data_IF_624538193335
#
_entry.id   IF_624538193335
#
_cell.length_a   1.000
_cell.length_b   1.000
_cell.length_c   1.000
_cell.angle_alpha   90.00
_cell.angle_beta   90.00
_cell.angle_gamma   90.00
#
_symmetry.space_group_name_H-M   'P 1'
#
loop_
_entity.id
_entity.type
_entity.pdbx_description
1 polymer ?
#
# COMPACT_ATOMS: atom_id res chain seq x y z
N UNK A 1 -9.21 2.75 -13.85
CA UNK A 1 -10.68 2.38 -13.01
C UNK A 1 -10.92 1.61 -13.48
N UNK A 2 -10.89 0.95 -14.81
CA UNK A 2 -11.98 -0.55 -15.37
C UNK A 2 -10.74 -1.46 -14.53
N UNK A 3 -9.88 -1.49 -14.77
CA UNK A 3 -9.10 -3.13 -14.35
C UNK A 3 -9.14 -3.00 -12.81
N UNK A 4 -9.57 -1.65 -12.00
CA UNK A 4 -9.40 -1.86 -10.56
C UNK A 4 -11.20 -2.07 -10.20
N UNK A 5 -11.78 -2.07 -11.19
CA UNK A 5 -13.01 -2.46 -10.97
C UNK A 5 -13.06 -3.99 -11.42
N UNK A 6 -13.09 -4.24 -11.92
CA UNK A 6 -12.66 -5.75 -12.54
C UNK A 6 -11.68 -6.46 -11.57
N UNK A 7 -10.87 -6.26 -10.94
CA UNK A 7 -9.75 -6.53 -9.92
C UNK A 7 -10.88 -6.68 -8.47
N UNK A 8 -11.74 -5.68 -8.32
CA UNK A 8 -12.62 -5.46 -6.92
C UNK A 8 -13.50 -6.01 -7.13
N UNK A 9 -14.91 -6.24 -8.43
CA UNK A 9 -15.38 -7.89 -9.15
C UNK A 9 -14.32 -9.18 -8.48
N UNK A 10 -13.59 -9.15 -8.98
CA UNK A 10 -12.96 -10.72 -8.68
C UNK A 10 -12.15 -11.34 -7.37
N UNK A 11 -12.06 -10.24 -6.56
CA UNK A 11 -12.16 -10.41 -5.22
C UNK A 11 -13.21 -10.68 -4.38
N UNK A 12 -14.53 -9.71 -5.31
CA UNK A 12 -15.90 -10.03 -4.48
C UNK A 12 -16.16 -11.74 -4.79
N UNK A 13 -15.46 -12.30 -6.20
CA UNK A 13 -15.96 -13.51 -6.70
C UNK A 13 -15.11 -14.17 -5.72
N UNK A 14 -14.06 -14.09 -5.50
CA UNK A 14 -13.25 -14.76 -4.46
C UNK A 14 -13.38 -15.12 -3.22
N UNK A 15 -13.76 -14.17 -2.52
CA UNK A 15 -14.69 -13.67 -0.78
C UNK A 15 -15.49 -14.45 -1.10
N UNK A 16 -16.27 -14.75 -2.19
CA UNK A 16 -17.76 -15.32 -2.31
C UNK A 16 -17.39 -16.91 -1.93
N UNK A 17 -16.99 -17.00 -3.04
CA UNK A 17 -16.74 -18.95 -3.43
C UNK A 17 -15.81 -19.59 -2.49
N UNK A 18 -15.17 -19.23 -0.95
CA UNK A 18 -14.60 -20.21 -0.06
C UNK A 18 -13.74 -20.56 -0.14
N UNK A 19 -12.71 -19.54 -1.25
CA UNK A 19 -11.13 -19.84 -1.91
C UNK A 19 -10.76 -19.51 -0.78
N UNK A 20 -10.60 -18.51 -0.25
CA UNK A 20 -10.46 -17.32 0.27
C UNK A 20 -9.41 -18.02 1.61
N UNK A 21 -9.76 -18.04 1.95
CA UNK A 21 -9.37 -19.16 3.57
C UNK A 21 -8.08 -20.04 3.43
N UNK A 22 -8.40 -21.21 2.31
CA UNK A 22 -7.39 -21.64 1.32
C UNK A 22 -6.28 -20.69 0.99
N UNK A 23 -6.19 -19.89 0.36
CA UNK A 23 -5.49 -18.77 -0.43
C UNK A 23 -4.31 -18.23 0.58
N UNK A 24 -5.38 -17.06 1.77
CA UNK A 24 -4.53 -16.78 2.60
C UNK A 24 -3.65 -17.56 3.46
N UNK A 25 -4.27 -18.42 3.95
CA UNK A 25 -3.22 -19.27 4.60
C UNK A 25 -2.15 -20.42 3.77
N UNK A 26 -2.23 -20.43 2.44
CA UNK A 26 -1.51 -21.05 1.90
C UNK A 26 -0.18 -20.07 1.52
N UNK A 27 -0.57 -19.06 2.11
CA UNK A 27 0.94 -17.93 1.80
C UNK A 27 1.73 -18.20 2.95
N UNK A 28 3.41 -18.75 2.69
CA UNK A 28 4.03 -18.31 3.88
C UNK A 28 4.21 -17.10 4.44
N UNK A 29 4.12 -17.03 5.69
CA UNK A 29 4.57 -16.00 6.60
C UNK A 29 5.60 -14.92 5.97
N UNK A 30 7.02 -15.17 5.26
CA UNK A 30 8.19 -14.64 4.64
C UNK A 30 7.54 -14.09 3.88
N UNK A 31 6.58 -14.34 3.00
CA UNK A 31 6.15 -14.01 1.42
C UNK A 31 5.36 -12.59 1.74
N UNK A 32 4.20 -13.20 2.66
CA UNK A 32 3.40 -11.61 3.15
C UNK A 32 4.25 -10.62 3.91
N UNK A 33 5.16 -11.03 4.97
CA UNK A 33 5.91 -10.16 5.42
C UNK A 33 7.21 -9.41 4.13
N UNK A 34 7.41 -9.81 3.40
CA UNK A 34 8.35 -9.30 2.44
C UNK A 34 7.74 -7.91 1.23
N UNK A 35 6.13 -8.84 1.45
CA UNK A 35 5.56 -7.94 0.28
C UNK A 35 4.93 -6.71 0.98
N UNK A 36 4.47 -6.42 2.40
CA UNK A 36 4.27 -5.91 3.11
C UNK A 36 5.41 -4.54 3.03
N UNK A 37 6.80 -5.17 3.57
CA UNK A 37 7.89 -4.51 3.36
C UNK A 37 8.44 -3.99 1.60
N UNK A 38 8.49 -4.75 1.16
CA UNK A 38 8.81 -4.13 -0.07
C UNK A 38 7.58 -3.09 -0.77
N UNK A 39 6.84 -3.14 -0.45
CA UNK A 39 5.41 -2.02 -0.82
C UNK A 39 5.85 -0.73 -0.04
N UNK A 40 6.14 -1.01 1.46
CA UNK A 40 6.99 0.21 2.20
C UNK A 40 7.84 0.84 1.37
N UNK A 41 8.87 -0.12 0.74
CA UNK A 41 10.21 0.14 -0.13
C UNK A 41 9.74 1.28 -1.31
N UNK A 42 8.56 0.66 -2.19
CA UNK A 42 8.24 1.40 -3.37
C UNK A 42 7.47 2.90 -2.71
N UNK A 43 6.93 3.14 -1.51
CA UNK A 43 6.16 4.32 -0.85
C UNK A 43 7.50 5.01 -0.85
N UNK A 44 8.57 4.60 -0.12
CA UNK A 44 9.63 5.42 -0.14
C UNK A 44 10.24 5.66 -1.55
N UNK A 45 10.93 4.78 -2.70
CA UNK A 45 11.10 5.70 -3.66
C UNK A 45 10.10 6.44 -4.02
N UNK A 46 9.04 6.28 -4.12
CA UNK A 46 8.07 7.15 -4.99
C UNK A 46 8.15 8.98 -3.80
N UNK A 47 8.46 8.65 -2.92
CA UNK A 47 7.94 10.16 -1.97
C UNK A 47 9.54 10.43 -2.11
N UNK A 48 10.75 9.66 -2.05
CA UNK A 48 12.48 10.41 -2.69
C UNK A 48 12.21 10.63 -3.91
N UNK A 49 11.67 10.36 -5.11
CA UNK A 49 11.74 10.43 -6.35
C UNK A 49 10.91 11.93 -6.55
N UNK A 50 9.23 11.76 -5.46
CA UNK A 50 8.42 13.26 -6.04
C UNK A 50 9.02 14.02 -5.22
N UNK A 51 10.34 14.12 -4.29
CA UNK A 51 11.11 15.06 -3.34
C UNK A 51 12.41 16.01 -3.99
N UNK A 52 12.31 15.09 -5.23
CA UNK A 52 13.65 15.33 -6.10
C UNK A 52 14.89 14.70 -4.87
N UNK A 53 14.61 14.10 -4.06
CA UNK A 53 16.01 13.78 -3.47
C UNK A 53 16.60 12.31 -3.93
N UNK A 54 16.29 11.90 -4.97
CA UNK A 54 16.58 10.80 -6.19
C UNK A 54 15.82 11.26 -7.44
N UNK A 55 16.88 10.97 -8.31
CA UNK A 55 16.77 11.74 -9.96
C UNK A 55 17.18 10.37 -11.20
N UNK A 56 16.66 10.38 -11.95
CA UNK A 56 17.28 9.33 -13.18
C UNK A 56 18.42 10.21 -13.80
N UNK A 57 19.34 9.33 -14.36
CA UNK A 57 20.32 9.94 -14.76
C UNK A 57 20.95 9.33 -15.82
N UNK A 58 22.17 10.21 -17.39
CA UNK A 58 22.30 8.96 -18.04
C UNK A 58 22.80 7.76 -17.28
N UNK A 59 22.84 6.71 -18.26
CA UNK A 59 23.59 5.76 -17.73
C UNK A 59 23.64 5.31 -16.62
N UNK A 60 22.55 5.50 -15.41
CA UNK A 60 22.19 4.70 -14.22
C UNK A 60 20.69 5.13 -13.77
N UNK A 61 19.93 4.06 -13.30
CA UNK A 61 18.64 4.38 -13.23
C UNK A 61 18.13 5.41 -11.79
N UNK A 62 18.97 5.58 -10.77
CA UNK A 62 18.62 6.05 -9.60
C UNK A 62 20.12 6.88 -9.42
N UNK A 63 20.33 8.09 -9.15
CA UNK A 63 21.24 9.12 -8.31
C UNK A 63 20.71 9.82 -7.12
N UNK A 64 21.29 10.60 -6.82
CA UNK A 64 20.92 11.92 -6.00
C UNK A 64 20.96 12.77 -6.37
N UNK A 65 20.07 13.37 -6.46
CA UNK A 65 19.41 14.84 -6.88
C UNK A 65 19.78 16.00 -5.65
N UNK A 66 19.84 17.34 -5.90
CA UNK A 66 19.88 18.16 -5.03
C UNK A 66 19.48 18.30 -3.67
N UNK A 67 19.90 17.49 -2.59
CA UNK A 67 19.24 17.41 -1.39
C UNK A 67 19.50 18.76 -0.56
N UNK A 68 20.23 20.20 -1.20
CA UNK A 68 20.48 21.15 -0.33
C UNK A 68 18.71 22.25 -1.01
N UNK A 69 18.34 21.42 -1.81
CA UNK A 69 17.49 22.25 -2.74
C UNK A 69 16.11 22.53 -1.69
N UNK A 70 15.12 23.07 -1.57
CA UNK A 70 14.00 23.63 -1.10
C UNK A 70 12.64 21.96 -0.41
N UNK A 71 12.57 21.69 -1.49
CA UNK A 71 11.87 20.80 -1.52
C UNK A 71 12.49 19.42 -0.91
N UNK A 72 13.39 19.27 -1.22
CA UNK A 72 14.13 17.64 -0.60
C UNK A 72 14.52 18.02 1.38
N UNK A 73 14.71 18.99 0.87
CA UNK A 73 15.30 20.19 2.74
C UNK A 73 13.70 19.80 3.79
N UNK A 74 12.95 20.16 3.05
CA UNK A 74 11.78 20.37 3.57
C UNK A 74 11.14 18.47 3.68
N UNK A 75 11.46 17.69 3.11
CA UNK A 75 10.86 16.55 3.12
C UNK A 75 11.54 15.99 4.40
N UNK A 76 13.04 16.29 4.22
CA UNK A 76 13.92 15.80 5.08
C UNK A 76 13.48 16.22 6.68
N UNK A 77 13.05 17.54 6.42
CA UNK A 77 12.52 17.88 7.76
C UNK A 77 11.06 17.24 8.16
N UNK A 78 10.28 17.38 7.61
CA UNK A 78 9.01 16.42 7.44
C UNK A 78 9.41 15.49 8.31
N UNK A 79 9.98 14.41 7.49
CA UNK A 79 10.51 13.43 8.29
C UNK A 79 11.08 13.39 9.81
N UNK A 80 11.71 14.15 9.72
CA UNK A 80 12.79 14.14 11.13
C UNK A 80 11.38 14.60 12.51
N UNK A 81 10.98 15.57 11.98
CA UNK A 81 9.69 16.29 12.79
C UNK A 81 8.55 15.24 13.51
N UNK A 82 8.46 14.16 12.41
CA UNK A 82 7.47 13.45 12.40
C UNK A 82 7.92 12.17 13.60
N UNK A 83 9.23 11.97 13.03
CA UNK A 83 10.16 10.87 14.38
C UNK A 83 10.27 11.20 15.68
N UNK A 84 10.54 12.68 15.50
CA UNK A 84 10.41 13.50 17.01
C UNK A 84 9.40 13.59 17.43
N UNK A 85 8.35 13.87 16.88
CA UNK A 85 6.54 14.29 17.59
C UNK A 85 6.41 12.65 17.78
N UNK A 86 6.58 11.03 17.45
CA UNK A 86 6.25 10.29 17.45
C UNK A 86 7.11 9.56 19.11
N UNK A 87 8.56 9.84 19.14
CA UNK A 87 8.97 10.01 20.14
C UNK A 87 8.53 10.45 21.51
N UNK A 88 8.21 11.47 21.22
CA UNK A 88 7.59 12.29 22.39
C UNK A 88 6.48 12.18 22.87
N UNK A 89 5.47 11.23 21.75
CA UNK A 89 4.09 10.76 21.71
C UNK A 89 3.33 11.53 21.65
N UNK A 90 3.55 12.83 21.06
CA UNK A 90 2.39 13.97 20.18
C UNK A 90 1.26 13.29 19.36
N UNK A 91 0.10 13.49 20.04
CA UNK A 91 -1.10 13.31 19.41
C UNK A 91 -1.09 13.84 17.77
N UNK A 92 -1.47 13.28 16.81
CA UNK A 92 -1.68 14.07 15.81
C UNK A 92 0.02 13.89 15.10
N UNK A 93 1.11 13.35 15.35
CA UNK A 93 2.53 13.63 14.68
C UNK A 93 2.58 14.20 13.34
N UNK A 94 1.98 13.24 12.85
CA UNK A 94 2.22 12.75 11.14
C UNK A 94 1.30 14.61 10.63
N UNK A 95 0.63 14.65 10.91
CA UNK A 95 -0.87 15.70 10.52
C UNK A 95 0.18 17.03 11.45
N UNK A 96 0.33 17.09 12.38
CA UNK A 96 1.15 18.31 13.05
C UNK A 96 2.63 18.83 12.04
N UNK A 97 3.19 17.04 12.16
CA UNK A 97 4.65 17.99 11.17
C UNK A 97 4.03 18.30 9.24
N UNK A 98 3.30 17.92 8.84
CA UNK A 98 2.59 18.04 7.70
C UNK A 98 2.36 19.60 7.64
N UNK A 99 1.36 20.29 8.76
CA UNK A 99 0.72 21.59 9.19
C UNK A 99 2.21 22.50 9.31
N UNK A 100 3.33 21.88 9.67
CA UNK A 100 4.46 22.93 10.03
C UNK A 100 4.78 23.25 8.76
N UNK A 101 5.16 22.06 7.90
CA UNK A 101 5.88 22.36 6.69
C UNK A 101 4.92 22.93 5.62
N UNK A 102 3.64 22.62 5.83
CA UNK A 102 2.56 23.68 4.77
C UNK A 102 2.86 24.98 4.74
N UNK A 103 2.96 25.50 6.14
CA UNK A 103 2.95 26.59 6.67
C UNK A 103 4.75 27.21 6.57
N UNK A 104 5.65 26.52 6.38
CA UNK A 104 7.16 26.61 6.05
C UNK A 104 7.03 27.23 4.56
N UNK A 105 6.14 26.36 3.74
CA UNK A 105 5.76 26.54 2.47
C UNK A 105 5.36 28.04 1.74
N UNK A 106 4.20 28.25 2.74
CA UNK A 106 4.01 29.39 2.68
C UNK A 106 4.25 30.33 2.82
N UNK A 107 5.33 30.65 4.28
CA UNK A 107 6.73 31.79 4.21
C UNK A 107 7.77 31.56 3.44
N UNK A 108 7.93 30.93 2.94
CA UNK A 108 9.60 30.74 2.10
C UNK A 108 8.84 31.22 0.81
N UNK A 109 7.38 31.44 0.29
CA UNK A 109 6.57 32.01 -0.60
C UNK A 109 6.76 30.80 -2.13
N UNK A 110 7.14 29.42 -1.41
CA UNK A 110 6.64 28.41 -3.01
C UNK A 110 5.50 28.09 -2.80
N UNK A 111 4.70 27.73 -1.51
CA UNK A 111 2.72 28.31 -1.77
C UNK A 111 2.25 29.66 -1.39
N UNK A 112 1.00 29.55 -2.08
CA UNK A 112 0.34 30.92 -2.16
C UNK A 112 -0.98 30.19 -0.78
N UNK A 113 -1.35 31.06 0.08
CA UNK A 113 -2.46 30.68 0.65
C UNK A 113 -3.59 30.96 0.03
N UNK A 114 -4.47 29.49 0.39
CA UNK A 114 -5.68 29.49 -0.93
C UNK A 114 -6.76 30.48 -0.64
N UNK A 115 -7.55 31.15 -1.78
CA UNK A 115 -8.47 32.72 -1.28
C UNK A 115 -9.58 32.47 -0.62
N UNK A 116 -9.69 31.09 -0.31
CA UNK A 116 -10.89 30.67 0.67
C UNK A 116 -10.49 29.39 1.14
N UNK A 117 -11.18 29.16 2.64
CA UNK A 117 -10.83 28.08 3.38
C UNK A 117 -11.88 27.28 3.69
N UNK A 118 -13.07 27.42 2.56
CA UNK A 118 -13.79 26.27 2.25
C UNK A 118 -14.53 26.58 1.04
N UNK A 119 -14.70 25.57 0.20
CA UNK A 119 -15.36 25.52 -1.05
C UNK A 119 -16.04 24.53 -1.13
N UNK A 120 -16.97 24.51 -2.40
CA UNK A 120 -17.81 23.28 -2.60
C UNK A 120 -17.18 21.98 -2.64
N UNK A 121 -17.20 20.65 -2.36
CA UNK A 121 -16.36 19.53 -2.73
C UNK A 121 -16.05 19.35 -4.25
N UNK A 122 -14.94 19.08 -4.40
CA UNK A 122 -14.77 19.11 -6.10
C UNK A 122 -16.08 18.21 -7.00
N UNK A 123 -15.92 18.26 -8.07
CA UNK A 123 -17.09 17.47 -8.77
C UNK A 123 -16.48 16.32 -8.80
N UNK A 124 -17.34 15.47 -8.54
CA UNK A 124 -17.45 14.13 -9.26
C UNK A 124 -17.34 13.69 -10.66
N UNK A 125 -18.26 14.61 -11.56
CA UNK A 125 -18.73 14.28 -12.79
C UNK A 125 -16.98 14.05 -14.04
N UNK A 126 -16.68 14.58 -13.66
CA UNK A 126 -14.80 14.22 -14.09
C UNK A 126 -14.28 12.26 -13.76
N UNK A 127 -14.98 11.61 -12.81
CA UNK A 127 -14.41 10.76 -12.76
C UNK A 127 -15.81 9.29 -12.79
N UNK A 128 -16.53 9.91 -12.45
CA UNK A 128 -17.82 9.20 -12.09
C UNK A 128 -17.83 8.70 -13.54
N UNK A 129 -18.09 7.09 -13.50
CA UNK A 129 -18.08 6.02 -14.01
C UNK A 129 -17.47 5.87 -15.10
N UNK A 130 -16.19 6.71 -15.17
CA UNK A 130 -15.12 6.84 -16.44
C UNK A 130 -14.65 5.17 -16.03
N UNK A 131 -15.18 4.19 -15.90
CA UNK A 131 -14.59 3.21 -15.98
C UNK A 131 -14.76 2.74 -17.48
N UNK A 132 -13.39 2.65 -17.74
CA UNK A 132 -13.61 2.15 -19.57
C UNK A 132 -12.97 0.59 -19.08
N UNK A 133 -14.50 -0.15 -18.95
CA UNK A 133 -14.59 -1.47 -18.93
C UNK A 133 -14.28 -2.76 -20.52
N UNK A 134 -14.12 -1.63 -21.55
CA UNK A 134 -14.13 -2.40 -22.86
C UNK A 134 -12.47 -2.75 -22.81
N UNK A 135 -11.47 -1.47 -23.14
CA UNK A 135 -9.95 -1.54 -22.92
C UNK A 135 -9.58 -2.51 -21.68
N UNK A 136 -10.26 -2.24 -20.06
CA UNK A 136 -9.45 -2.99 -19.48
C UNK A 136 -9.73 -4.61 -19.70
N UNK A 137 -10.50 -5.02 -20.35
CA UNK A 137 -10.70 -6.36 -21.03
C UNK A 137 -9.99 -7.26 -22.24
N UNK A 138 -8.88 -5.99 -22.47
CA UNK A 138 -7.82 -6.49 -23.59
C UNK A 138 -7.04 -7.46 -22.93
N UNK A 139 -6.72 -8.11 -23.86
CA UNK A 139 -5.71 -9.23 -23.10
C UNK A 139 -4.50 -8.70 -22.44
N UNK A 140 -3.85 -7.27 -22.96
CA UNK A 140 -2.79 -6.75 -22.31
C UNK A 140 -2.96 -5.90 -20.30
N UNK A 141 -4.27 -5.83 -20.40
CA UNK A 141 -4.74 -5.09 -19.16
C UNK A 141 -5.14 -6.56 -18.68
N UNK A 142 -5.65 -7.70 -18.55
CA UNK A 142 -5.40 -8.72 -17.42
C UNK A 142 -4.43 -8.78 -16.41
N UNK A 143 -3.05 -8.86 -17.38
CA UNK A 143 -1.67 -8.81 -16.47
C UNK A 143 -2.11 -7.89 -14.98
N UNK A 144 -2.37 -6.64 -15.52
CA UNK A 144 -2.46 -5.29 -14.56
C UNK A 144 -3.87 -5.25 -13.98
N UNK A 145 -5.01 -6.42 -14.27
CA UNK A 145 -6.06 -6.58 -13.16
C UNK A 145 -5.51 -7.82 -12.21
N UNK A 146 -5.06 -8.93 -12.73
CA UNK A 146 -4.55 -9.88 -11.95
C UNK A 146 -3.78 -9.16 -10.48
N UNK A 147 -2.28 -8.40 -11.55
CA UNK A 147 -1.76 -7.54 -10.56
C UNK A 147 -2.61 -6.65 -9.20
N UNK A 148 -3.60 -5.69 -9.52
CA UNK A 148 -4.27 -5.00 -8.66
C UNK A 148 -4.65 -5.99 -7.69
N UNK A 149 -5.36 -7.43 -8.10
CA UNK A 149 -6.27 -7.77 -6.95
C UNK A 149 -5.08 -9.30 -6.01
N UNK A 150 -3.75 -9.40 -6.33
CA UNK A 150 -3.07 -9.80 -6.18
C UNK A 150 -2.57 -8.56 -4.61
N UNK A 151 -2.00 -7.40 -5.28
CA UNK A 151 -1.52 -6.29 -4.18
C UNK A 151 -2.95 -6.15 -2.98
N UNK A 152 -4.12 -6.08 -3.48
CA UNK A 152 -5.50 -5.83 -3.01
C UNK A 152 -5.50 -6.77 -1.65
N UNK A 153 -5.35 -8.14 -2.41
CA UNK A 153 -5.79 -9.30 -1.56
C UNK A 153 -4.58 -9.60 -0.35
N UNK A 154 -2.88 -8.83 -0.57
CA UNK A 154 -1.79 -9.36 0.29
C UNK A 154 -2.04 -8.30 1.34
N UNK A 155 -2.33 -7.01 0.91
CA UNK A 155 -2.57 -5.63 1.40
C UNK A 155 -3.97 -5.96 2.50
N UNK A 156 -5.08 -5.77 1.93
CA UNK A 156 -5.96 -6.47 2.94
C UNK A 156 -5.90 -7.60 4.23
N UNK A 157 -5.23 -8.67 3.49
CA UNK A 157 -4.68 -9.76 4.43
C UNK A 157 -4.09 -9.08 5.22
N UNK A 158 -2.56 -8.22 5.34
CA UNK A 158 -1.65 -8.22 5.92
C UNK A 158 -2.12 -6.97 6.88
N UNK A 159 -2.84 -6.10 6.56
CA UNK A 159 -3.41 -5.25 7.00
C UNK A 159 -4.31 -5.05 8.29
N UNK A 160 -5.20 -6.50 7.88
CA UNK A 160 -6.51 -7.11 8.25
C UNK A 160 -6.18 -7.66 10.02
N UNK A 161 -5.03 -8.94 9.60
CA UNK A 161 -4.01 -9.35 10.12
C UNK A 161 -3.32 -8.73 11.33
N UNK A 162 -2.72 -7.70 11.09
CA UNK A 162 -1.92 -6.98 11.32
C UNK A 162 -2.60 -5.74 12.88
N UNK A 163 -3.72 -5.45 11.97
CA UNK A 163 -4.55 -4.40 12.80
C UNK A 163 -5.47 -5.23 14.20
N UNK A 164 -6.13 -6.11 13.72
CA UNK A 164 -6.62 -7.44 14.31
C UNK A 164 -5.99 -8.60 15.54
N UNK A 165 -4.51 -8.52 15.49
CA UNK A 165 -4.27 -8.74 16.20
C UNK A 165 -3.24 -8.14 17.28
N UNK A 166 -3.00 -6.41 16.67
CA UNK A 166 -2.88 -5.15 17.74
C UNK A 166 -4.31 -4.52 18.20
N UNK A 167 -5.25 -5.33 17.72
CA UNK A 167 -6.60 -4.63 18.38
C UNK A 167 -6.94 -5.98 19.64
N UNK A 168 -6.39 -7.31 19.76
CA UNK A 168 -6.91 -8.38 20.47
C UNK A 168 -7.90 -8.82 20.10
N UNK A 169 -8.61 -8.65 18.57
CA UNK A 169 -9.70 -9.06 18.24
C UNK A 169 -9.65 -10.94 17.28
N UNK A 170 -8.45 -11.31 17.55
CA UNK A 170 -8.30 -12.40 17.19
C UNK A 170 -9.04 -13.55 18.02
N UNK A 171 -9.55 -14.15 17.39
CA UNK A 171 -10.10 -15.41 18.61
C UNK A 171 -9.66 -16.95 18.32
N UNK A 172 -9.20 -17.41 19.07
CA UNK A 172 -8.74 -19.19 18.46
C UNK A 172 -7.74 -19.22 17.26
N UNK A 173 -6.70 -18.42 17.22
CA UNK A 173 -6.16 -17.99 15.98
C UNK A 173 -6.37 -17.58 14.32
N UNK A 174 -7.96 -16.92 14.54
CA UNK A 174 -8.63 -16.78 13.55
C UNK A 174 -9.43 -15.82 13.77
N UNK A 175 -9.52 -14.95 12.52
CA UNK A 175 -10.57 -13.59 12.57
C UNK A 175 -11.19 -13.81 12.24
N UNK A 176 -12.46 -13.54 13.15
CA UNK A 176 -13.96 -13.57 13.47
C UNK A 176 -14.32 -12.91 11.89
N UNK A 177 -15.35 -13.04 11.52
CA UNK A 177 -15.67 -12.55 10.57
C UNK A 177 -15.20 -12.44 9.23
N UNK A 178 -13.86 -12.78 8.80
CA UNK A 178 -13.17 -12.69 7.69
C UNK A 178 -14.10 -12.50 6.60
N UNK A 179 -14.40 -13.50 6.10
CA UNK A 179 -15.90 -13.02 5.14
C UNK A 179 -16.40 -11.65 4.49
N UNK A 180 -17.22 -11.48 5.69
CA UNK A 180 -18.06 -10.23 5.93
C UNK A 180 -16.71 -8.76 5.75
N UNK A 181 -15.43 -8.85 6.62
CA UNK A 181 -14.09 -7.84 6.31
C UNK A 181 -14.00 -7.70 4.78
N UNK A 182 -13.28 -9.21 4.41
CA UNK A 182 -12.97 -8.88 3.06
C UNK A 182 -14.67 -8.73 1.58
N UNK A 183 -15.11 -8.93 2.19
CA UNK A 183 -16.26 -8.12 1.48
C UNK A 183 -16.53 -6.75 1.26
N UNK A 184 -16.78 -6.22 2.75
CA UNK A 184 -16.88 -4.65 3.28
C UNK A 184 -15.53 -4.09 2.38
N UNK A 185 -14.25 -4.69 2.24
CA UNK A 185 -13.15 -4.33 1.18
C UNK A 185 -13.05 -4.30 -0.05
N UNK A 186 -13.62 -5.36 -0.87
CA UNK A 186 -13.26 -5.39 -2.04
C UNK A 186 -15.23 -4.52 -2.55
N UNK A 187 -16.00 -4.67 -1.47
CA UNK A 187 -16.98 -3.70 -2.16
C UNK A 187 -16.69 -2.15 -1.92
N UNK A 188 -15.32 -1.63 -0.97
CA UNK A 188 -15.42 -0.70 -1.20
C UNK A 188 -14.68 -0.23 -2.28
N UNK A 189 -13.66 -0.97 -2.91
CA UNK A 189 -13.05 -1.05 -4.03
C UNK A 189 -14.11 -1.06 -5.64
N UNK A 190 -15.14 -1.54 -5.98
CA UNK A 190 -15.61 -1.86 -6.46
C UNK A 190 -16.36 -0.13 -6.73
N UNK A 191 -16.88 0.31 -4.94
CA UNK A 191 -17.49 1.06 -5.18
C UNK A 191 -16.59 2.37 -5.77
N UNK A 192 -15.65 2.82 -5.24
CA UNK A 192 -14.43 3.44 -5.08
C UNK A 192 -14.30 3.47 -6.88
N UNK A 193 -13.97 2.33 -6.86
CA UNK A 193 -13.92 2.72 -8.80
C UNK A 193 -14.74 3.44 -9.55
N UNK A 194 -16.17 3.07 -9.32
CA UNK A 194 -17.21 3.65 -9.82
C UNK A 194 -17.23 4.68 -9.90
N UNK A 195 -17.38 5.47 -8.24
CA UNK A 195 -16.68 6.93 -8.08
C UNK A 195 -16.00 7.63 -8.69
N UNK A 196 -14.77 6.58 -9.33
CA UNK A 196 -13.52 7.32 -9.42
C UNK A 196 -12.18 7.44 -8.73
N UNK A 197 -12.12 6.45 -8.06
CA UNK A 197 -11.03 6.60 -7.14
C UNK A 197 -10.18 5.26 -7.61
N UNK A 198 -8.90 5.27 -6.83
CA UNK A 198 -7.99 4.15 -7.07
C UNK A 198 -8.19 2.97 -6.15
N UNK A 199 -7.94 1.92 -6.08
CA UNK A 199 -7.84 0.95 -5.69
C UNK A 199 -8.00 1.34 -3.48
N UNK A 200 -9.27 0.86 -3.40
CA UNK A 200 -9.07 1.08 -2.32
C UNK A 200 -8.75 -0.22 -0.79
N UNK A 201 -8.20 0.38 0.00
CA UNK A 201 -7.88 -0.75 1.58
C UNK A 201 -7.82 -0.29 2.93
N UNK A 202 -8.08 -1.64 3.51
CA UNK A 202 -8.06 -1.34 5.16
C UNK A 202 -6.18 -0.40 5.27
N UNK A 203 -6.53 0.42 6.40
CA UNK A 203 -4.91 0.64 6.67
C UNK A 203 -4.17 0.80 7.54
N UNK A 204 -2.80 0.08 7.56
CA UNK A 204 -2.52 0.01 8.88
C UNK A 204 -2.44 0.37 10.04
N UNK A 205 -1.99 2.06 9.33
CA UNK A 205 -1.77 2.88 10.34
C UNK A 205 -3.65 3.02 11.03
N UNK A 206 -4.33 2.43 11.22
CA UNK A 206 -5.86 2.06 11.78
C UNK A 206 -5.28 1.04 13.06
N UNK A 207 -4.18 1.14 13.12
CA UNK A 207 -4.11 0.31 14.49
C UNK A 207 -3.68 1.38 15.46
N UNK A 208 -3.64 2.47 14.68
CA UNK A 208 -2.87 3.59 16.21
C UNK A 208 -4.65 3.84 16.47
N UNK A 209 -5.57 3.93 15.66
CA UNK A 209 -6.99 4.10 16.01
C UNK A 209 -7.37 2.87 17.52
N UNK A 210 -7.12 1.71 16.52
CA UNK A 210 -7.45 0.49 17.50
C UNK A 210 -6.09 0.73 18.94
N UNK A 211 -5.49 0.77 18.94
CA UNK A 211 -4.46 1.40 20.10
C UNK A 211 -5.13 2.66 21.25
N UNK A 212 -5.66 3.11 20.60
CA UNK A 212 -6.36 4.64 21.22
C UNK A 212 -8.13 3.91 21.86
N UNK A 213 -8.50 2.53 21.89
CA UNK A 213 -9.32 2.01 22.40
C UNK A 213 -10.59 1.95 21.15
N UNK A 214 -10.26 1.84 20.10
CA UNK A 214 -11.48 1.79 18.80
C UNK A 214 -11.43 0.35 18.52
N UNK A 215 -13.06 -0.23 18.57
CA UNK A 215 -13.26 -1.34 19.19
C UNK A 215 -14.65 -1.47 18.33
N UNK A 216 -14.96 -0.92 17.48
CA UNK A 216 -16.46 -0.92 17.02
C UNK A 216 -16.30 -0.18 15.34
N UNK A 217 -17.14 -0.41 14.21
CA UNK A 217 -17.38 -0.23 13.00
C UNK A 217 -17.71 1.09 12.83
N UNK A 218 -17.84 1.40 13.98
CA UNK A 218 -18.62 2.96 14.17
C UNK A 218 -17.55 4.10 14.14
N UNK A 219 -16.31 3.74 14.54
CA UNK A 219 -15.14 4.23 14.38
C UNK A 219 -15.01 4.92 13.10
N UNK A 220 -15.20 3.52 12.30
CA UNK A 220 -14.47 4.03 10.78
C UNK A 220 -16.01 4.44 10.05
N UNK A 221 -16.52 4.58 10.43
CA UNK A 221 -18.10 5.27 10.27
C UNK A 221 -17.73 6.51 10.47
N UNK A 222 -17.33 7.19 11.57
CA UNK A 222 -17.23 8.48 11.76
C UNK A 222 -16.51 9.14 11.43
N UNK A 223 -14.52 8.28 11.27
CA UNK A 223 -14.22 8.77 10.51
C UNK A 223 -14.34 9.47 8.78
N UNK A 224 -14.64 8.12 8.24
CA UNK A 224 -15.35 8.45 7.04
C UNK A 224 -16.36 9.63 6.86
N UNK A 225 -17.51 9.52 7.98
CA UNK A 225 -18.15 11.07 7.31
C UNK A 225 -17.55 12.37 7.64
N UNK A 226 -16.39 12.12 8.76
CA UNK A 226 -15.35 13.43 8.53
C UNK A 226 -14.73 13.73 7.63
N UNK A 227 -14.14 12.25 7.47
CA UNK A 227 -13.83 12.83 5.49
C UNK A 227 -14.32 13.17 4.49
N UNK A 228 -15.85 12.93 4.59
CA UNK A 228 -16.49 13.36 3.53
C UNK A 228 -16.67 14.79 4.18
N UNK A 229 -17.10 15.19 5.31
CA UNK A 229 -16.98 16.40 5.28
C UNK A 229 -16.02 17.45 5.32
N UNK A 230 -14.82 16.76 5.88
CA UNK A 230 -13.08 17.49 4.47
C UNK A 230 -13.20 18.07 3.70
N UNK A 231 -13.80 17.21 3.12
CA UNK A 231 -14.06 17.99 1.20
C UNK A 231 -14.42 19.28 0.87
N UNK A 232 -15.30 19.62 2.16
CA UNK A 232 -15.50 21.31 2.20
C UNK A 232 -14.20 22.01 2.48
N UNK A 233 -13.25 21.67 3.20
CA UNK A 233 -12.01 22.24 3.24
C UNK A 233 -10.95 21.92 2.33
N UNK A 234 -11.03 21.17 0.90
CA UNK A 234 -10.49 20.72 -0.04
C UNK A 234 -9.32 21.73 -0.75
N UNK A 235 -9.54 23.51 -0.42
CA UNK A 235 -8.49 24.46 -0.67
C UNK A 235 -7.50 23.71 0.35
N UNK A 236 -7.87 23.57 1.54
CA UNK A 236 -6.53 23.51 2.37
C UNK A 236 -5.80 22.63 2.42
N UNK A 237 -6.37 21.40 1.81
CA UNK A 237 -5.74 20.53 1.21
C UNK A 237 -4.80 20.64 0.09
N UNK A 238 -5.47 21.62 -1.05
CA UNK A 238 -4.89 21.96 -2.34
C UNK A 238 -3.12 22.49 -1.73
N UNK A 239 -3.43 23.65 -0.41
CA UNK A 239 -2.01 24.44 0.10
C UNK A 239 -1.42 23.48 0.43
N UNK A 240 -1.16 21.64 0.51
CA UNK A 240 -0.09 21.03 1.60
C UNK A 240 0.87 20.47 -0.02
N UNK A 241 1.83 21.27 0.00
CA UNK A 241 3.25 20.82 -0.61
C UNK A 241 3.25 19.60 -0.78
N UNK A 242 3.69 18.39 -2.14
CA UNK A 242 4.15 16.97 -2.14
C UNK A 242 5.29 16.93 -1.14
N UNK A 243 6.45 17.94 -1.28
CA UNK A 243 7.89 17.46 0.05
C UNK A 243 6.74 17.34 1.20
N UNK A 244 5.78 18.00 1.60
CA UNK A 244 5.34 17.72 3.04
C UNK A 244 4.60 16.29 3.23
N UNK A 245 3.83 16.22 2.02
CA UNK A 245 3.27 14.51 2.25
C UNK A 245 4.35 13.35 1.47
N UNK A 246 5.62 13.75 0.83
CA UNK A 246 6.59 13.08 0.93
C UNK A 246 7.42 12.26 2.13
N UNK A 247 7.56 13.31 2.55
CA UNK A 247 7.68 12.95 4.54
C UNK A 247 6.63 12.22 5.47
N UNK A 248 5.81 12.19 5.03
CA UNK A 248 5.18 11.69 5.91
C UNK A 248 4.87 10.03 5.13
N UNK A 249 5.06 9.58 4.06
CA UNK A 249 4.70 8.92 3.28
C UNK A 249 6.36 8.01 3.41
N UNK A 250 7.15 8.95 3.70
CA UNK A 250 8.67 8.06 4.45
C UNK A 250 8.61 7.40 5.67
N UNK A 251 7.90 7.85 6.60
CA UNK A 251 7.51 7.55 7.85
C UNK A 251 6.34 6.60 7.50
N UNK A 252 5.77 6.37 6.91
CA UNK A 252 4.75 5.12 6.42
C UNK A 252 5.40 4.11 6.22
N UNK A 253 6.23 4.36 5.18
CA UNK A 253 7.95 3.33 4.72
C UNK A 253 7.91 2.43 5.85
N UNK A 254 8.51 3.22 6.95
CA UNK A 254 9.12 3.39 7.58
C UNK A 254 8.24 1.99 8.78
N UNK A 255 7.19 2.61 9.01
CA UNK A 255 6.65 1.25 9.66
C UNK A 255 5.78 0.56 9.34
N UNK A 256 6.58 0.09 7.73
CA UNK A 256 5.93 -1.35 7.09
C UNK A 256 6.97 -1.86 7.08
N UNK A 257 8.43 -1.06 7.05
CA UNK A 257 9.42 -1.61 6.84
C UNK A 257 10.11 -2.73 7.97
N UNK A 258 9.01 -2.35 9.27
CA UNK A 258 9.35 -3.35 10.58
C UNK A 258 8.99 -4.53 10.19
N UNK A 259 8.56 -5.36 9.27
CA UNK A 259 7.95 -6.50 9.18
C UNK A 259 9.25 -7.30 8.33
N UNK A 260 10.13 -6.63 8.22
CA UNK A 260 11.60 -7.33 7.95
C UNK A 260 12.10 -7.74 9.03
N UNK A 261 11.80 -7.08 9.90
CA UNK A 261 12.98 -7.64 11.21
C UNK A 261 12.03 -8.54 11.57
N UNK A 262 10.83 -9.46 11.35
CA UNK A 262 10.21 -10.39 11.73
C UNK A 262 10.46 -11.60 11.22
N UNK A 263 11.43 -11.45 9.84
CA UNK A 263 12.02 -12.60 8.94
C UNK A 263 12.95 -13.47 9.68
N UNK A 264 13.01 -14.64 9.22
CA UNK A 264 14.30 -15.26 9.90
C UNK A 264 15.54 -15.29 8.91
N UNK A 265 16.27 -14.19 9.14
CA UNK A 265 17.28 -14.39 8.02
C UNK A 265 18.41 -15.45 8.39
N UNK A 266 18.65 -16.26 9.04
CA UNK A 266 19.44 -17.17 9.17
C UNK A 266 19.46 -18.73 8.58
N UNK A 267 17.77 -18.32 8.18
CA UNK A 267 17.31 -19.70 6.65
C UNK A 267 17.15 -19.14 5.55
N UNK A 268 18.55 -19.24 4.60
CA UNK A 268 18.71 -18.84 3.65
C UNK A 268 17.45 -19.25 2.54
N UNK A 269 16.78 -20.21 2.48
CA UNK A 269 15.68 -20.37 2.19
C UNK A 269 14.35 -19.69 2.65
N UNK A 270 14.22 -19.07 3.37
CA UNK A 270 13.44 -17.98 3.70
C UNK A 270 13.86 -16.79 3.02
N UNK A 271 15.26 -16.12 3.94
CA UNK A 271 15.73 -15.09 3.27
C UNK A 271 15.99 -14.28 1.53
N UNK A 272 16.27 -15.42 1.09
CA UNK A 272 16.76 -15.65 -0.21
C UNK A 272 15.47 -14.91 -0.84
N UNK A 273 14.26 -15.40 -1.38
CA UNK A 273 12.91 -15.05 -1.79
C UNK A 273 12.75 -13.87 -1.20
N UNK A 274 12.51 -13.56 0.39
CA UNK A 274 12.34 -12.41 0.78
C UNK A 274 13.17 -10.85 0.76
N UNK A 275 14.46 -11.03 0.28
CA UNK A 275 15.39 -9.95 -0.74
C UNK A 275 14.71 -9.66 -1.91
N UNK A 276 14.65 -11.37 -2.74
CA UNK A 276 14.32 -10.73 -3.98
C UNK A 276 13.05 -10.17 -4.13
N UNK A 277 11.65 -10.17 -3.14
CA UNK A 277 10.74 -9.19 -3.84
C UNK A 277 10.47 -8.16 -3.26
N UNK A 278 11.30 -7.78 -1.77
CA UNK A 278 11.77 -6.22 -1.03
C UNK A 278 12.45 -5.64 -2.21
N UNK A 279 13.50 -6.22 -2.61
CA UNK A 279 14.02 -5.66 -3.60
C UNK A 279 13.76 -4.90 -5.17
N UNK A 280 12.66 -5.97 -5.75
CA UNK A 280 12.24 -5.91 -7.17
C UNK A 280 11.12 -5.03 -6.61
N UNK A 281 9.93 -5.52 -5.58
CA UNK A 281 8.69 -4.30 -5.99
C UNK A 281 9.47 -3.05 -6.20
N UNK A 282 10.20 -2.06 -5.62
CA UNK A 282 10.79 -0.26 -5.67
C UNK A 282 11.23 -0.56 -7.12
N UNK A 283 12.53 -1.42 -7.06
CA UNK A 283 13.36 -1.47 -8.29
C UNK A 283 12.54 -1.26 -9.96
N UNK A 284 11.47 -2.20 -9.85
CA UNK A 284 10.65 -2.55 -10.81
C UNK A 284 9.56 -1.32 -11.18
N UNK A 285 9.44 -0.68 -10.13
CA UNK A 285 8.57 0.22 -9.97
C UNK A 285 6.94 -0.70 -10.29
N UNK A 286 6.73 -1.81 -10.14
CA UNK A 286 5.98 -2.99 -10.31
C UNK A 286 5.38 -3.84 -9.09
N UNK A 287 4.56 -3.39 -8.31
CA UNK A 287 4.27 -4.48 -7.04
C UNK A 287 4.03 -6.06 -7.26
N UNK A 288 3.38 -5.74 -8.68
CA UNK A 288 2.85 -7.11 -9.28
C UNK A 288 4.23 -7.92 -9.69
N UNK A 289 5.16 -7.65 -10.31
CA UNK A 289 6.36 -8.16 -10.84
C UNK A 289 7.01 -8.58 -9.53
N UNK A 290 7.60 -7.63 -8.59
CA UNK A 290 8.09 -8.03 -7.50
C UNK A 290 7.75 -9.12 -6.80
N UNK A 291 5.72 -9.08 -6.36
CA UNK A 291 5.41 -10.37 -5.89
C UNK A 291 5.39 -11.88 -6.68
N UNK A 292 5.59 -11.53 -8.40
CA UNK A 292 5.85 -12.77 -9.12
C UNK A 292 6.90 -13.44 -8.75
N UNK A 293 8.48 -12.38 -8.61
CA UNK A 293 9.53 -12.93 -8.87
C UNK A 293 9.57 -13.76 -7.28
N UNK A 294 8.80 -12.66 -6.62
CA UNK A 294 9.55 -13.79 -4.89
C UNK A 294 8.45 -14.98 -4.43
N UNK A 295 6.97 -15.44 -5.03
CA UNK A 295 6.56 -16.17 -5.43
C UNK A 295 7.45 -17.62 -6.14
N UNK A 296 8.02 -17.29 -7.05
CA UNK A 296 8.96 -17.89 -8.47
C UNK A 296 10.31 -18.83 -7.32
N UNK A 297 10.79 -17.20 -6.54
CA UNK A 297 11.95 -17.61 -5.93
C UNK A 297 11.94 -18.18 -5.41
N UNK A 298 10.83 -18.26 -4.54
CA UNK A 298 10.49 -19.08 -2.61
C UNK A 298 10.21 -20.68 -3.41
N UNK A 299 9.34 -20.77 -4.05
CA UNK A 299 9.21 -22.35 -5.20
C UNK A 299 10.41 -22.79 -5.37
N UNK A 300 11.13 -21.89 -5.79
CA UNK A 300 12.53 -22.79 -6.71
C UNK A 300 13.78 -23.08 -5.45
N UNK A 301 13.86 -22.23 -4.80
CA UNK A 301 14.64 -22.40 -3.47
C UNK A 301 13.92 -23.47 -2.64
N UNK A 302 12.54 -23.65 -2.12
CA UNK A 302 12.45 -24.88 -1.03
C UNK A 302 12.04 -25.96 -1.94
N UNK A 303 12.46 -25.61 -3.55
CA UNK A 303 12.83 -27.58 -4.30
C UNK A 303 13.94 -27.74 -4.02
N UNK A 304 14.40 -26.72 -4.44
CA UNK A 304 16.39 -27.12 -4.48
C UNK A 304 17.06 -27.55 -3.69
N UNK A 305 16.36 -27.15 -2.15
CA UNK A 305 17.00 -27.12 -0.77
C UNK A 305 16.44 -28.15 -0.13
N UNK A 306 15.56 -28.95 -0.59
CA UNK A 306 14.73 -30.50 -0.79
C UNK A 306 14.05 -30.19 0.53
N UNK A 307 13.08 -29.33 0.33
CA UNK A 307 12.38 -28.21 1.62
C UNK A 307 10.64 -28.49 0.72
N UNK A 308 10.85 -29.03 0.16
CA UNK A 308 9.33 -29.09 -0.61
C UNK A 308 8.21 -29.56 0.01
N UNK A 309 8.07 -30.50 1.36
CA UNK A 309 7.32 -30.29 1.97
C UNK A 309 6.52 -29.01 3.15
N UNK A 310 7.17 -28.29 3.21
CA UNK A 310 7.23 -26.85 3.23
C UNK A 310 6.10 -26.01 2.54
N UNK A 311 6.09 -26.53 0.85
CA UNK A 311 5.37 -26.34 0.36
C UNK A 311 3.78 -26.67 0.54
N UNK A 312 2.74 -25.57 0.18
CA UNK A 312 1.63 -26.36 0.56
C UNK A 312 1.04 -25.75 -1.39
N UNK A 313 -0.15 -26.54 -1.62
CA UNK A 313 -0.51 -26.72 -2.67
C UNK A 313 -0.86 -25.61 -3.50
N UNK A 314 -1.34 -24.46 -2.68
CA UNK A 314 -1.41 -22.88 -3.27
C UNK A 314 -0.30 -22.29 -3.22
N UNK A 315 0.96 -22.33 -2.98
CA UNK A 315 2.13 -21.37 -3.51
C UNK A 315 2.50 -22.13 -4.71
N UNK A 316 2.50 -22.92 -5.00
CA UNK A 316 3.12 -23.96 -5.95
C UNK A 316 2.05 -23.69 -7.41
N UNK A 317 0.64 -23.78 -7.46
CA UNK A 317 -0.39 -22.96 -7.77
C UNK A 317 0.12 -21.60 -8.63
N UNK A 318 -0.29 -21.05 -7.45
CA UNK A 318 0.26 -19.28 -7.67
C UNK A 318 1.90 -19.08 -8.20
N UNK A 319 2.74 -19.63 -7.89
CA UNK A 319 4.16 -19.13 -8.28
C UNK A 319 4.21 -20.43 -10.16
N UNK A 320 2.93 -21.07 -9.99
CA UNK A 320 2.98 -21.13 -11.75
C UNK A 320 1.44 -20.32 -12.56
N UNK A 321 0.74 -19.90 -11.92
CA UNK A 321 0.23 -18.83 -12.57
C UNK A 321 1.12 -17.49 -12.90
N UNK A 322 2.01 -16.86 -11.62
CA UNK A 322 2.59 -16.38 -11.66
C UNK A 322 3.83 -16.18 -12.81
N UNK A 323 4.45 -17.40 -13.34
CA UNK A 323 5.12 -17.38 -14.40
C UNK A 323 4.91 -17.65 -15.40
N UNK A 324 3.52 -18.08 -15.55
CA UNK A 324 2.73 -17.72 -16.72
C UNK A 324 2.36 -16.53 -16.58
N UNK A 325 1.85 -15.69 -16.31
CA UNK A 325 2.25 -14.33 -16.86
C UNK A 325 3.55 -13.69 -16.46
N UNK A 326 4.58 -13.95 -16.27
CA UNK A 326 5.88 -13.33 -16.46
C UNK A 326 6.25 -13.94 -18.05
N UNK A 327 6.32 -15.06 -18.15
CA UNK A 327 6.29 -15.22 -19.42
C UNK A 327 5.02 -14.51 -20.33
N UNK A 328 4.29 -14.53 -20.34
CA UNK A 328 3.37 -14.18 -21.12
C UNK A 328 3.47 -12.15 -21.33
N UNK A 329 4.00 -11.74 -20.45
CA UNK A 329 4.08 -9.80 -20.44
C UNK A 329 5.78 -9.86 -20.63
N UNK A 330 6.52 -10.54 -20.66
CA UNK A 330 7.86 -10.28 -21.31
C UNK A 330 8.63 -11.74 -22.22
N UNK A 331 7.89 -12.33 -22.70
CA UNK A 331 8.54 -13.30 -23.55
C UNK A 331 7.31 -12.88 -25.00
#
# INVERSE_FOLDING_TARGET
>A
LGCVFFSGVLFIIVSLLRIREWLINAIPDALKKSIAAGIGGFLAFIALQSAGIIVGADGVLVRMGSIISFAPLMTALCLFLIIAFVHYRVPGSVMLAILIISVLGVLFGDKQVPESLVSLPPSLAPTFMQMDLKSALEPAMFSIIFAFFFVDLFDTAGTLIGVTERGGLVKDGKIPNLKKALLADSGATVIGAALGTSNTTSFIESASGVAMGGRTGLMAVVTGVLFLLATFFSPLAGMVPTYATAGAILYVSVLMMYTVGEIDWHDITEAAPVAITFLAIPLTYSIADGITLGFISYTIVKVLCNRWRELNIGVIVLAAILLARLIWVHG
#
